data_IF_439416823657
#
_entry.id   IF_439416823657
#
_cell.length_a   1.000
_cell.length_b   1.000
_cell.length_c   1.000
_cell.angle_alpha   90.00
_cell.angle_beta   90.00
_cell.angle_gamma   90.00
#
_symmetry.space_group_name_H-M   'P 1'
#
loop_
_entity.id
_entity.type
_entity.pdbx_description
1 polymer ?
#
# COMPACT_ATOMS: atom_id res chain seq x y z
N UNK A 1 -7.01 -31.69 12.41
CA UNK A 1 -8.39 -30.90 12.64
C UNK A 1 -8.73 -29.30 12.13
N UNK A 2 -8.87 -28.69 11.40
CA UNK A 2 -8.51 -27.56 10.67
C UNK A 2 -8.55 -26.44 11.30
N UNK A 3 -7.59 -25.85 11.35
CA UNK A 3 -7.03 -24.94 12.00
C UNK A 3 -7.39 -23.59 10.73
N UNK A 4 -7.33 -24.16 9.16
CA UNK A 4 -7.61 -23.66 8.56
C UNK A 4 -8.93 -22.38 8.16
N UNK A 5 -9.74 -22.91 8.44
CA UNK A 5 -11.63 -22.57 8.01
C UNK A 5 -11.29 -20.90 8.83
N UNK A 6 -10.38 -20.17 9.38
CA UNK A 6 -11.01 -18.68 10.13
C UNK A 6 -9.75 -17.83 9.46
N UNK A 7 -8.25 -18.27 8.85
CA UNK A 7 -7.66 -17.79 8.41
C UNK A 7 -8.14 -16.71 7.24
N UNK A 8 -7.67 -15.48 7.42
CA UNK A 8 -7.97 -14.57 6.28
C UNK A 8 -7.48 -14.95 4.98
N UNK A 9 -8.48 -15.12 3.68
CA UNK A 9 -8.26 -15.16 2.42
C UNK A 9 -7.76 -13.62 1.90
N UNK A 10 -6.06 -13.86 1.58
CA UNK A 10 -5.67 -12.62 1.16
C UNK A 10 -5.50 -12.66 -0.37
N UNK A 11 -5.87 -11.59 -0.89
CA UNK A 11 -5.07 -12.02 -2.61
C UNK A 11 -3.94 -10.95 -2.90
N UNK A 12 -3.02 -11.81 -3.56
CA UNK A 12 -1.87 -10.95 -3.82
C UNK A 12 -1.92 -10.80 -5.47
N UNK A 13 -2.00 -9.56 -5.94
CA UNK A 13 -1.75 -9.34 -7.66
C UNK A 13 -0.13 -9.11 -7.76
N UNK A 14 -0.06 -9.76 -8.71
CA UNK A 14 1.64 -10.26 -8.97
C UNK A 14 2.55 -9.11 -9.62
N UNK A 15 1.40 -7.62 -10.19
CA UNK A 15 2.07 -6.84 -10.95
C UNK A 15 2.61 -6.69 -12.10
N UNK A 16 3.23 -5.86 -12.65
CA UNK A 16 4.04 -5.72 -13.57
C UNK A 16 5.08 -7.16 -14.01
N UNK A 17 3.99 -8.20 -14.92
CA UNK A 17 4.90 -8.93 -15.66
C UNK A 17 6.13 -9.12 -15.82
N UNK A 18 6.87 -7.90 -16.25
CA UNK A 18 7.87 -7.67 -17.13
C UNK A 18 8.71 -7.01 -15.71
N UNK A 19 8.38 -6.48 -14.67
CA UNK A 19 9.27 -6.21 -13.28
C UNK A 19 9.71 -7.40 -12.38
N UNK A 20 9.98 -7.29 -10.74
CA UNK A 20 10.29 -7.52 -9.59
C UNK A 20 8.99 -8.32 -9.50
N UNK A 21 7.83 -7.93 -9.61
CA UNK A 21 6.54 -8.43 -8.60
C UNK A 21 6.73 -9.88 -8.81
N UNK A 22 7.04 -10.58 -10.02
CA UNK A 22 6.82 -12.21 -9.84
C UNK A 22 7.63 -12.92 -8.91
N UNK A 23 8.66 -12.12 -8.78
CA UNK A 23 10.13 -12.87 -7.98
C UNK A 23 9.58 -12.36 -6.47
N UNK A 24 9.21 -11.23 -6.49
CA UNK A 24 8.70 -10.63 -4.85
C UNK A 24 7.87 -11.43 -4.25
N UNK A 25 6.38 -11.75 -5.11
CA UNK A 25 5.77 -13.00 -4.95
C UNK A 25 6.25 -14.65 -4.41
N UNK A 26 6.99 -15.21 -5.46
CA UNK A 26 7.61 -16.31 -4.82
C UNK A 26 8.18 -16.14 -4.29
N UNK A 27 8.79 -15.06 -3.36
CA UNK A 27 9.80 -15.24 -2.24
C UNK A 27 9.09 -15.08 -1.16
N UNK A 28 7.77 -14.07 -1.24
CA UNK A 28 7.19 -14.08 -0.41
C UNK A 28 6.43 -14.91 0.11
N UNK A 29 5.76 -16.14 -0.54
CA UNK A 29 5.04 -17.42 -0.33
C UNK A 29 5.71 -18.26 -0.04
N UNK A 30 7.28 -18.19 -0.09
CA UNK A 30 8.29 -19.47 0.17
C UNK A 30 8.74 -19.46 1.96
N UNK A 31 7.90 -18.11 2.20
CA UNK A 31 8.13 -18.03 3.72
C UNK A 31 6.75 -19.07 4.33
N UNK A 32 6.80 -20.16 4.95
CA UNK A 32 6.11 -21.02 5.57
C UNK A 32 5.21 -20.22 6.90
N UNK A 33 5.41 -18.95 7.32
CA UNK A 33 4.88 -18.44 7.92
C UNK A 33 3.80 -17.84 7.76
N UNK A 34 3.94 -17.46 6.82
CA UNK A 34 2.89 -16.42 5.45
C UNK A 34 0.93 -17.64 5.40
N UNK A 35 1.53 -18.92 5.52
CA UNK A 35 0.24 -19.64 6.21
C UNK A 35 -0.40 -20.38 7.15
N UNK A 36 0.72 -19.32 8.10
CA UNK A 36 0.05 -19.46 9.54
C UNK A 36 -0.74 -18.43 9.72
N UNK A 37 -1.23 -17.55 8.99
CA UNK A 37 -1.68 -16.34 9.83
C UNK A 37 -2.81 -15.73 7.91
N UNK A 38 -2.25 -16.55 7.36
CA UNK A 38 -3.28 -15.97 6.06
C UNK A 38 -3.36 -17.34 5.22
N UNK A 39 -4.63 -17.15 4.11
CA UNK A 39 -4.82 -17.93 3.19
C UNK A 39 -4.43 -17.45 1.60
N UNK A 40 -2.94 -17.14 1.19
CA UNK A 40 -2.39 -16.25 0.48
C UNK A 40 -3.00 -17.06 -0.94
N UNK A 41 -3.52 -16.01 -1.97
CA UNK A 41 -3.76 -16.47 -3.32
C UNK A 41 -2.92 -15.54 -4.22
N UNK A 42 -2.17 -15.60 -5.19
CA UNK A 42 -1.78 -14.92 -6.11
C UNK A 42 -2.89 -14.37 -7.38
N UNK A 43 -3.13 -13.23 -7.83
CA UNK A 43 -3.84 -12.88 -8.45
C UNK A 43 -2.63 -12.57 -9.69
N UNK A 44 -2.37 -13.77 -11.10
CA UNK A 44 -1.73 -12.92 -11.49
C UNK A 44 -1.71 -14.20 -13.18
N UNK A 45 -0.14 -14.89 -13.78
CA UNK A 45 -0.15 -15.80 -14.43
C UNK A 45 1.02 -16.86 -14.08
N UNK A 46 0.22 -18.19 -14.60
CA UNK A 46 1.25 -19.13 -13.63
C UNK A 46 2.54 -19.35 -14.88
N UNK A 47 2.36 -19.05 -15.99
CA UNK A 47 3.68 -18.98 -16.64
C UNK A 47 4.89 -18.22 -16.37
N UNK A 48 4.29 -16.90 -16.28
CA UNK A 48 5.18 -16.02 -15.73
C UNK A 48 5.70 -16.48 -14.36
N UNK A 49 4.73 -17.37 -13.11
CA UNK A 49 5.01 -17.48 -11.93
C UNK A 49 5.55 -18.35 -11.63
N UNK A 50 6.26 -19.23 -12.76
CA UNK A 50 6.92 -20.62 -13.02
C UNK A 50 8.12 -20.48 -12.94
N UNK A 51 8.43 -19.53 -14.13
CA UNK A 51 9.65 -18.82 -14.65
C UNK A 51 10.21 -18.12 -13.04
N UNK A 52 9.60 -17.38 -12.79
CA UNK A 52 9.92 -16.50 -11.67
C UNK A 52 10.23 -18.21 -10.55
N UNK A 53 9.78 -18.60 -10.38
CA UNK A 53 10.25 -20.14 -8.97
C UNK A 53 11.75 -20.62 -9.52
N UNK A 54 12.02 -20.93 -10.57
CA UNK A 54 12.77 -21.41 -12.13
C UNK A 54 14.27 -20.62 -11.33
N UNK A 55 13.99 -18.70 -11.59
CA UNK A 55 14.81 -17.71 -11.45
C UNK A 55 15.29 -17.65 -9.77
N UNK A 56 14.06 -17.96 -9.16
CA UNK A 56 14.32 -17.81 -7.79
C UNK A 56 15.40 -18.78 -7.03
N UNK A 57 15.04 -19.82 -7.88
CA UNK A 57 15.49 -21.26 -6.89
C UNK A 57 14.48 -21.89 -6.13
N UNK A 58 13.42 -21.12 -6.09
CA UNK A 58 12.39 -21.74 -5.03
C UNK A 58 12.18 -22.85 -4.84
N UNK A 59 11.97 -23.72 -3.79
CA UNK A 59 10.97 -24.95 -4.19
C UNK A 59 9.87 -24.92 -3.51
N UNK A 60 8.97 -24.58 -5.08
CA UNK A 60 7.80 -24.60 -4.77
C UNK A 60 6.70 -25.14 -5.88
N UNK A 61 5.58 -25.70 -5.57
CA UNK A 61 4.69 -26.11 -6.49
C UNK A 61 4.10 -24.82 -7.04
N UNK A 62 3.43 -25.00 -8.16
CA UNK A 62 2.16 -24.07 -8.27
C UNK A 62 0.66 -24.81 -8.73
N UNK A 63 0.07 -24.48 -8.00
CA UNK A 63 -1.26 -24.62 -8.41
C UNK A 63 -2.56 -23.71 -8.56
N UNK A 64 -2.79 -23.63 -10.35
CA UNK A 64 -3.80 -22.76 -11.11
C UNK A 64 -4.85 -23.26 -10.44
N UNK A 65 -5.86 -21.84 -10.35
CA UNK A 65 -6.74 -21.95 -9.55
C UNK A 65 -8.09 -21.20 -10.77
N UNK A 66 -8.96 -21.96 -11.08
CA UNK A 66 -10.62 -21.10 -11.97
C UNK A 66 -10.63 -20.22 -10.76
N UNK A 67 -11.13 -20.77 -9.32
CA UNK A 67 -11.64 -19.70 -8.29
C UNK A 67 -10.92 -20.08 -6.93
N UNK A 68 -10.73 -18.85 -6.58
CA UNK A 68 -9.85 -18.43 -4.92
C UNK A 68 -10.45 -19.22 -4.26
N UNK A 69 -11.58 -20.16 -3.57
CA UNK A 69 -12.13 -20.90 -2.63
C UNK A 69 -11.04 -22.18 -3.45
N UNK A 70 -10.67 -22.57 -3.98
CA UNK A 70 -10.50 -23.91 -4.70
C UNK A 70 -9.02 -24.14 -4.05
N UNK A 71 -8.51 -23.08 -3.39
CA UNK A 71 -7.01 -22.98 -3.01
C UNK A 71 -6.65 -24.44 -1.80
N UNK A 72 -5.44 -24.72 -2.15
CA UNK A 72 -4.80 -25.96 -0.93
C UNK A 72 -4.00 -25.23 0.39
N UNK A 73 -3.86 -24.34 0.07
CA UNK A 73 -3.60 -22.92 1.25
C UNK A 73 -2.30 -23.73 2.13
N UNK A 74 -1.48 -24.40 1.48
CA UNK A 74 -0.63 -25.08 2.41
C UNK A 74 1.25 -24.41 1.37
N UNK A 75 1.67 -24.60 2.69
CA UNK A 75 3.40 -24.32 2.46
C UNK A 75 3.58 -24.92 1.87
N UNK A 76 4.79 -24.38 0.82
CA UNK A 76 5.63 -25.74 -0.25
C UNK A 76 4.28 -25.41 -1.87
N UNK A 77 3.29 -24.53 -1.76
CA UNK A 77 2.09 -24.51 -2.61
C UNK A 77 2.03 -23.11 -2.74
N UNK A 78 2.35 -22.66 -4.37
CA UNK A 78 1.43 -21.34 -4.77
C UNK A 78 -0.13 -21.62 -5.24
N UNK A 79 -0.67 -21.31 -4.60
CA UNK A 79 -2.39 -21.17 -4.97
C UNK A 79 -2.52 -20.11 -5.91
N UNK A 80 -2.80 -19.56 -7.46
CA UNK A 80 -2.78 -18.71 -8.43
C UNK A 80 -3.74 -18.65 -9.03
N UNK A 81 -4.77 -17.77 -8.64
CA UNK A 81 -5.85 -17.02 -9.92
C UNK A 81 -5.12 -17.17 -11.21
N UNK A 82 -5.13 -18.04 -12.05
CA UNK A 82 -4.34 -17.95 -13.34
C UNK A 82 -5.21 -17.29 -14.20
N UNK A 83 -4.95 -15.77 -14.55
CA UNK A 83 -5.94 -15.25 -15.83
C UNK A 83 -5.27 -15.78 -17.36
N UNK A 84 -3.85 -16.17 -17.21
CA UNK A 84 -3.35 -16.68 -18.82
C UNK A 84 -3.25 -15.54 -19.73
N UNK A 85 -2.75 -14.45 -19.15
CA UNK A 85 -3.02 -13.19 -19.87
C UNK A 85 -1.42 -12.71 -20.80
N UNK A 86 -0.77 -13.55 -20.62
CA UNK A 86 0.72 -12.82 -19.97
C UNK A 86 1.46 -13.98 -21.97
N UNK A 87 1.65 -13.12 -22.94
CA UNK A 87 2.35 -13.65 -23.69
C UNK A 87 3.95 -13.30 -23.43
N UNK A 88 4.68 -14.34 -23.26
CA UNK A 88 6.26 -14.02 -22.43
C UNK A 88 7.24 -13.60 -23.43
N UNK A 89 6.55 -13.86 -24.54
CA UNK A 89 7.79 -13.45 -25.70
C UNK A 89 7.42 -11.71 -26.23
N UNK A 90 6.36 -11.49 -25.77
CA UNK A 90 5.75 -9.53 -25.53
C UNK A 90 6.20 -9.42 -24.49
N UNK A 91 5.75 -9.68 -23.15
CA UNK A 91 6.00 -9.02 -22.11
C UNK A 91 7.31 -8.75 -22.11
N UNK A 92 8.61 -9.79 -22.12
CA UNK A 92 10.22 -8.98 -22.11
C UNK A 92 10.19 -8.63 -20.57
N UNK A 93 11.24 -8.83 -20.25
CA UNK A 93 11.89 -8.72 -18.66
C UNK A 93 12.46 -7.49 -18.72
N UNK A 94 12.28 -6.59 -17.80
CA UNK A 94 12.95 -5.33 -17.48
C UNK A 94 12.85 -4.50 -18.06
N UNK A 95 11.55 -4.78 -18.91
CA UNK A 95 10.92 -3.35 -20.16
C UNK A 95 9.84 -3.09 -20.30
N UNK A 96 9.41 -1.93 -20.22
CA UNK A 96 8.36 -1.46 -20.55
C UNK A 96 7.34 -2.04 -21.99
N UNK A 97 6.49 -2.58 -21.41
CA UNK A 97 5.62 -3.23 -22.44
C UNK A 97 3.64 -3.39 -22.08
N UNK A 98 3.18 -2.49 -23.57
CA UNK A 98 1.60 -2.67 -23.02
C UNK A 98 0.98 -3.98 -23.01
N UNK A 99 1.30 -5.15 -23.15
CA UNK A 99 0.91 -6.50 -22.81
C UNK A 99 0.77 -6.53 -21.48
N UNK A 100 2.34 -6.16 -20.88
CA UNK A 100 2.41 -6.57 -19.62
C UNK A 100 1.65 -5.54 -18.68
N UNK A 101 1.76 -4.26 -19.09
CA UNK A 101 0.85 -2.80 -18.66
C UNK A 101 -0.46 -3.64 -18.06
N UNK A 102 -1.33 -4.13 -19.57
CA UNK A 102 -2.42 -4.61 -19.51
C UNK A 102 -2.72 -5.48 -18.45
N UNK A 103 -1.57 -6.97 -18.63
CA UNK A 103 -1.95 -8.17 -17.28
C UNK A 103 -2.09 -7.61 -16.01
N UNK A 104 -1.08 -6.11 -15.87
CA UNK A 104 -1.05 -5.78 -14.54
C UNK A 104 -2.65 -4.82 -14.31
N UNK A 105 -2.93 -4.49 -15.04
CA UNK A 105 -4.24 -3.64 -14.57
C UNK A 105 -5.22 -4.95 -14.78
N UNK A 106 -5.60 -5.80 -15.08
CA UNK A 106 -6.43 -6.91 -15.42
C UNK A 106 -6.17 -7.50 -13.72
N UNK A 107 -4.91 -7.94 -13.12
CA UNK A 107 -5.13 -8.72 -11.66
C UNK A 107 -5.83 -7.51 -10.90
N UNK A 108 -5.35 -6.26 -10.83
CA UNK A 108 -5.79 -5.60 -10.08
C UNK A 108 -7.54 -5.76 -10.34
N UNK A 109 -7.56 -5.71 -11.29
CA UNK A 109 -9.43 -5.41 -11.33
C UNK A 109 -9.73 -5.98 -10.99
N UNK A 110 -9.44 -7.84 -11.30
CA UNK A 110 -9.98 -9.23 -10.91
C UNK A 110 -9.94 -9.42 -9.13
N UNK A 111 -8.53 -8.67 -8.71
CA UNK A 111 -8.41 -8.52 -7.43
C UNK A 111 -9.42 -7.63 -6.76
N UNK A 112 -9.87 -6.20 -6.66
CA UNK A 112 -10.71 -5.64 -6.67
C UNK A 112 -12.35 -6.35 -6.69
N UNK A 113 -12.71 -7.26 -7.92
CA UNK A 113 -14.30 -7.28 -8.34
C UNK A 113 -14.35 -8.55 -7.02
N UNK A 114 -13.14 -9.72 -6.46
CA UNK A 114 -13.18 -10.70 -5.82
C UNK A 114 -13.49 -10.26 -4.57
N UNK A 115 -12.14 -8.83 -3.92
CA UNK A 115 -12.60 -8.25 -2.74
C UNK A 115 -14.23 -7.55 -2.42
N UNK A 116 -14.50 -7.29 -3.52
CA UNK A 116 -15.76 -5.87 -3.11
C UNK A 116 -16.80 -7.20 -3.18
N UNK A 117 -16.88 -8.27 -3.65
CA UNK A 117 -17.80 -9.49 -3.54
C UNK A 117 -17.50 -10.47 -2.38
N UNK A 118 -16.72 -9.96 -1.67
CA UNK A 118 -16.22 -10.73 -0.03
C UNK A 118 -15.90 -12.26 -0.41
N UNK A 119 -15.44 -12.48 -1.98
CA UNK A 119 -14.84 -13.58 -2.11
C UNK A 119 -13.47 -13.39 -1.88
N UNK A 120 -13.01 -12.80 -1.25
CA UNK A 120 -11.49 -12.31 -0.56
C UNK A 120 -11.74 -11.11 0.29
N UNK A 121 -10.53 -11.36 1.62
CA UNK A 121 -11.05 -10.44 2.42
C UNK A 121 -9.95 -9.06 2.35
N UNK A 122 -9.18 -9.42 1.60
CA UNK A 122 -8.28 -8.50 1.01
C UNK A 122 -7.43 -8.43 0.40
N UNK A 123 -6.93 -7.34 -0.48
CA UNK A 123 -6.13 -7.47 -1.55
C UNK A 123 -4.78 -6.51 -1.63
N UNK A 124 -3.74 -7.32 -1.65
CA UNK A 124 -2.15 -6.90 -1.50
C UNK A 124 -1.65 -6.90 -2.22
N UNK A 125 -1.64 -5.39 -3.65
CA UNK A 125 -1.27 -5.36 -4.61
C UNK A 125 0.76 -5.11 -4.99
N UNK A 126 1.25 -6.27 -5.96
CA UNK A 126 2.49 -5.72 -6.63
C UNK A 126 3.20 -4.56 -7.27
N UNK A 127 4.11 -4.37 -7.54
CA UNK A 127 4.57 -3.00 -8.61
C UNK A 127 3.87 -3.04 -9.65
N UNK A 128 3.27 -1.83 -10.64
CA UNK A 128 2.93 -1.50 -11.38
C UNK A 128 3.70 -0.90 -12.62
N UNK A 129 3.73 -0.61 -13.58
CA UNK A 129 4.81 0.02 -14.28
C UNK A 129 3.57 1.34 -14.82
N UNK A 130 3.73 2.33 -14.43
CA UNK A 130 2.34 3.41 -14.96
C UNK A 130 2.69 4.03 -16.52
N UNK A 131 3.68 3.61 -17.08
CA UNK A 131 3.97 3.73 -18.54
C UNK A 131 3.71 2.90 -19.53
N UNK A 132 3.70 1.64 -18.92
CA UNK A 132 2.81 0.34 -19.58
C UNK A 132 1.94 0.29 -19.40
N UNK A 133 1.16 0.98 -18.26
CA UNK A 133 -0.57 0.86 -18.15
C UNK A 133 -1.00 1.64 -18.66
N UNK A 134 -0.40 2.80 -19.09
CA UNK A 134 -1.17 4.03 -20.06
C UNK A 134 -0.79 3.77 -21.81
N UNK A 135 0.19 2.78 -21.87
CA UNK A 135 0.65 2.78 -23.38
C UNK A 135 -0.76 1.44 -23.67
N UNK A 136 -1.21 0.64 -22.75
CA UNK A 136 -1.82 -0.35 -22.76
C UNK A 136 -3.60 0.35 -23.01
N UNK A 137 -3.37 1.52 -22.28
CA UNK A 137 -4.97 2.20 -22.74
C UNK A 137 -5.27 2.97 -21.46
N UNK A 138 -4.73 2.48 -20.32
CA UNK A 138 -5.47 2.68 -19.06
C UNK A 138 -4.69 3.93 -18.48
N UNK A 139 -5.51 4.91 -18.38
CA UNK A 139 -5.21 6.40 -18.33
C UNK A 139 -4.80 6.76 -16.53
N UNK A 140 -4.12 6.03 -16.06
CA UNK A 140 -4.15 6.67 -14.69
C UNK A 140 -2.55 6.79 -14.01
N UNK A 141 -2.37 6.92 -12.95
CA UNK A 141 -1.27 7.77 -12.65
C UNK A 141 -0.65 7.12 -11.32
N UNK A 142 -1.47 5.66 -11.11
CA UNK A 142 -0.87 4.61 -9.99
C UNK A 142 -2.58 3.94 -9.71
N UNK A 143 -2.04 2.96 -8.48
CA UNK A 143 -2.87 2.12 -8.30
C UNK A 143 -4.04 2.31 -7.24
N UNK A 144 -4.04 3.70 -6.89
CA UNK A 144 -4.85 4.21 -5.92
C UNK A 144 -6.28 5.19 -6.87
N UNK A 145 -5.70 5.61 -7.96
CA UNK A 145 -6.33 5.85 -9.13
C UNK A 145 -7.62 5.13 -9.17
N UNK A 146 -6.82 3.82 -9.70
CA UNK A 146 -7.61 2.86 -10.49
C UNK A 146 -8.16 1.69 -9.62
N UNK A 147 -7.88 2.30 -8.21
CA UNK A 147 -9.07 1.33 -6.75
C UNK A 147 -10.22 2.41 -6.89
N UNK A 148 -10.01 3.65 -7.10
CA UNK A 148 -10.93 4.67 -6.78
C UNK A 148 -11.68 4.52 -7.32
N UNK A 149 -11.50 4.72 -8.98
CA UNK A 149 -12.10 4.61 -10.18
C UNK A 149 -13.10 3.42 -10.10
N UNK A 150 -12.18 2.42 -9.84
CA UNK A 150 -13.21 0.90 -9.93
C UNK A 150 -14.33 0.47 -9.13
N UNK A 151 -13.95 1.26 -7.09
CA UNK A 151 -14.75 1.39 -6.46
C UNK A 151 -15.66 2.40 -6.60
N UNK A 152 -15.25 3.28 -7.36
CA UNK A 152 -16.86 4.35 -7.73
C UNK A 152 -16.36 5.37 -5.87
N UNK A 153 -14.76 5.15 -5.22
CA UNK A 153 -14.87 6.42 -4.29
C UNK A 153 -14.11 7.28 -4.60
N UNK A 154 -14.52 8.86 -4.27
CA UNK A 154 -13.81 10.13 -4.07
C UNK A 154 -13.30 10.16 -2.81
N UNK A 155 -13.48 10.15 -1.62
CA UNK A 155 -12.43 10.63 -0.51
C UNK A 155 -11.75 9.07 -0.12
N UNK A 156 -10.68 9.47 -0.60
CA UNK A 156 -9.50 8.56 -0.43
C UNK A 156 -8.05 9.12 0.21
N UNK A 157 -7.28 8.39 0.82
CA UNK A 157 -6.16 8.88 1.07
C UNK A 157 -5.43 8.23 1.16
N UNK A 158 -3.97 8.22 0.81
CA UNK A 158 -2.44 7.65 1.20
C UNK A 158 -1.93 7.36 1.97
N UNK A 159 -1.88 6.14 2.98
CA UNK A 159 -1.24 6.26 4.52
C UNK A 159 0.40 5.27 4.16
N UNK A 160 1.46 5.97 4.22
CA UNK A 160 2.67 4.96 4.27
C UNK A 160 2.90 4.22 6.02
N UNK A 161 3.20 3.74 6.33
CA UNK A 161 3.78 2.69 7.53
C UNK A 161 5.09 1.77 7.37
N UNK A 162 5.95 2.49 8.59
CA UNK A 162 7.29 1.72 8.63
C UNK A 162 7.58 1.93 10.15
N UNK A 163 7.97 0.75 10.60
CA UNK A 163 8.33 0.59 12.29
C UNK A 163 7.92 1.73 13.07
N UNK A 164 6.19 1.18 12.73
CA UNK A 164 5.45 2.29 13.83
C UNK A 164 5.24 3.51 13.22
N UNK A 165 6.00 4.07 12.22
CA UNK A 165 5.91 5.76 12.20
C UNK A 165 4.83 5.11 10.72
N UNK A 166 3.63 6.35 11.11
CA UNK A 166 2.46 6.11 10.12
C UNK A 166 1.95 7.65 9.73
N UNK A 167 1.83 7.56 8.51
CA UNK A 167 2.07 9.45 7.72
C UNK A 167 0.25 8.87 6.49
N UNK A 168 -0.15 10.05 6.77
CA UNK A 168 -1.30 10.14 5.98
C UNK A 168 -1.10 11.21 5.36
N UNK A 169 -1.20 11.38 3.85
CA UNK A 169 -1.05 12.34 2.89
C UNK A 169 -2.19 12.92 2.67
N UNK A 170 -2.27 14.66 2.73
CA UNK A 170 -3.47 15.41 1.96
C UNK A 170 -3.43 15.46 0.78
N UNK A 171 -2.25 15.22 0.02
CA UNK A 171 -1.76 15.26 -1.05
C UNK A 171 -1.05 14.59 -1.35
N UNK A 172 -0.60 13.44 -3.01
CA UNK A 172 0.24 12.92 -3.58
C UNK A 172 0.62 13.43 -4.81
N UNK A 173 0.35 12.73 -5.67
CA UNK A 173 1.26 13.07 -7.07
C UNK A 173 1.07 14.51 -7.80
N UNK A 174 0.86 15.92 -7.34
CA UNK A 174 0.48 16.36 -7.67
C UNK A 174 1.98 17.64 -7.76
N UNK A 175 1.91 18.71 -8.75
CA UNK A 175 3.07 19.94 -8.63
C UNK A 175 3.46 20.08 -7.06
N UNK A 176 4.50 20.72 -6.43
CA UNK A 176 4.36 21.29 -4.64
C UNK A 176 3.29 22.22 -5.20
N UNK A 177 3.53 23.76 -5.83
CA UNK A 177 2.26 24.54 -6.21
C UNK A 177 1.14 24.32 -6.01
N UNK A 178 0.68 23.43 -6.56
CA UNK A 178 -0.42 22.66 -6.95
C UNK A 178 -1.24 21.86 -5.57
N UNK A 179 0.00 21.29 -4.75
CA UNK A 179 -0.11 20.83 -3.53
C UNK A 179 -0.33 21.86 -2.28
N UNK A 180 0.12 23.21 -2.40
CA UNK A 180 -0.63 24.30 -1.53
C UNK A 180 -1.74 24.62 -1.97
N UNK A 181 -2.36 24.45 -2.93
CA UNK A 181 -3.43 24.95 -3.01
C UNK A 181 -4.68 23.95 -2.53
N UNK A 182 -4.33 22.54 -2.95
CA UNK A 182 -4.87 21.03 -2.62
C UNK A 182 -4.86 21.13 -0.94
N UNK A 183 -4.56 22.22 0.04
CA UNK A 183 -4.75 22.47 1.43
C UNK A 183 -5.91 23.12 1.42
N UNK A 184 -6.96 22.41 1.68
CA UNK A 184 -8.56 22.82 1.86
C UNK A 184 -8.75 22.64 3.23
N UNK A 185 -9.89 23.38 4.04
CA UNK A 185 -10.15 22.81 5.23
C UNK A 185 -10.80 21.44 5.21
N UNK A 186 -11.79 21.56 4.23
CA UNK A 186 -12.71 20.19 4.03
C UNK A 186 -11.56 18.79 3.94
N UNK A 187 -11.00 18.88 3.18
CA UNK A 187 -9.98 18.48 2.73
C UNK A 187 -9.08 17.53 3.98
N UNK A 188 -8.64 18.47 4.44
CA UNK A 188 -7.56 18.45 5.59
C UNK A 188 -8.39 17.45 6.60
N UNK A 189 -9.88 17.89 7.09
CA UNK A 189 -10.37 17.30 7.92
C UNK A 189 -10.96 15.96 7.63
N UNK A 190 -11.26 15.86 6.43
CA UNK A 190 -11.44 14.42 5.70
C UNK A 190 -10.16 13.54 5.81
N UNK A 191 -8.55 14.09 5.72
CA UNK A 191 -7.65 13.36 5.61
C UNK A 191 -7.26 12.72 7.37
N UNK A 192 -8.03 14.03 8.53
CA UNK A 192 -7.94 13.64 10.04
C UNK A 192 -8.30 12.42 10.04
N UNK A 193 -9.86 12.42 9.55
CA UNK A 193 -10.89 11.75 9.94
C UNK A 193 -10.37 10.16 9.22
N UNK A 194 -9.82 10.55 7.64
CA UNK A 194 -9.33 8.77 7.40
C UNK A 194 -7.95 8.07 8.39
N UNK A 195 -7.49 9.42 9.05
CA UNK A 195 -6.27 8.73 9.48
C UNK A 195 -6.38 8.19 11.23
N UNK A 196 -7.72 8.98 11.28
CA UNK A 196 -7.92 8.09 12.83
C UNK A 196 -9.01 6.51 12.68
N UNK A 197 -10.03 6.72 11.23
CA UNK A 197 -10.12 5.63 11.43
C UNK A 197 -9.33 4.31 10.75
N UNK A 198 -8.24 4.36 10.51
CA UNK A 198 -7.30 3.71 9.93
C UNK A 198 -6.40 3.07 10.86
N UNK A 199 -5.82 4.48 12.45
CA UNK A 199 -5.10 4.05 13.11
C UNK A 199 -6.33 3.56 14.54
N UNK A 200 -7.69 3.17 14.48
CA UNK A 200 -8.39 2.08 15.01
C UNK A 200 -8.30 0.70 14.20
N UNK A 201 -8.21 0.92 12.86
CA UNK A 201 -8.36 -0.52 12.44
C UNK A 201 -6.60 -1.16 12.63
N UNK A 202 -6.05 -0.29 12.81
CA UNK A 202 -4.42 -0.79 13.37
C UNK A 202 -4.60 -1.32 15.01
N UNK A 203 -5.50 -1.16 15.56
CA UNK A 203 -5.97 -1.40 16.81
C UNK A 203 -5.30 -0.66 17.67
N UNK A 204 -5.49 0.53 17.86
CA UNK A 204 -4.95 2.10 18.46
C UNK A 204 -6.66 2.45 18.74
N UNK A 205 -7.01 2.87 20.09
CA UNK A 205 -8.61 3.10 20.68
C UNK A 205 -9.03 4.56 20.15
N UNK A 206 -7.78 4.80 21.16
CA UNK A 206 -8.05 6.47 20.81
C UNK A 206 -6.82 7.55 20.39
N UNK A 207 -6.77 7.53 19.10
CA UNK A 207 -5.47 7.60 17.85
C UNK A 207 -4.99 9.35 18.42
N UNK A 208 -3.89 9.62 19.05
CA UNK A 208 -3.40 11.02 18.96
C UNK A 208 -2.76 11.51 17.00
N UNK A 209 -3.81 12.38 16.52
CA UNK A 209 -3.58 12.60 15.35
C UNK A 209 -2.33 13.74 15.18
N UNK A 210 -1.26 13.57 14.70
CA UNK A 210 -0.35 15.10 15.20
C UNK A 210 -0.77 15.88 13.19
N UNK A 211 -1.06 16.87 13.11
CA UNK A 211 -1.06 17.81 12.11
C UNK A 211 -0.20 18.72 11.73
N UNK A 212 0.75 18.26 10.44
CA UNK A 212 1.65 18.93 10.05
C UNK A 212 1.06 20.42 9.52
N UNK A 213 1.95 21.50 9.54
CA UNK A 213 1.68 22.71 9.04
C UNK A 213 2.53 22.54 7.66
N UNK A 214 1.89 23.62 6.73
CA UNK A 214 1.98 23.74 5.22
C UNK A 214 3.37 24.48 5.59
N UNK A 215 3.85 25.80 6.18
CA UNK A 215 4.74 26.53 5.48
C UNK A 215 5.94 26.08 7.30
N UNK A 216 6.85 26.33 7.05
CA UNK A 216 8.20 26.77 7.80
C UNK A 216 7.78 27.15 9.23
N UNK A 217 7.73 26.29 10.77
CA UNK A 217 7.23 26.41 11.95
C UNK A 217 5.47 26.48 12.01
N UNK A 218 5.20 26.17 11.23
CA UNK A 218 3.49 25.96 11.04
C UNK A 218 3.06 27.32 11.12
N UNK A 219 3.42 28.09 10.09
CA UNK A 219 3.06 29.50 9.88
C UNK A 219 3.59 30.74 10.38
N UNK A 220 4.41 30.36 12.00
CA UNK A 220 4.58 31.71 12.84
C UNK A 220 3.63 32.43 12.98
N UNK A 221 2.34 32.23 12.85
CA UNK A 221 1.14 33.09 13.58
C UNK A 221 1.09 33.99 12.23
N UNK A 222 1.31 33.15 11.15
CA UNK A 222 1.04 33.98 9.57
C UNK A 222 2.18 34.83 9.17
N UNK A 223 3.57 34.75 9.49
CA UNK A 223 4.14 35.20 9.33
C UNK A 223 5.20 34.91 7.94
N UNK A 224 5.11 33.38 7.57
CA UNK A 224 5.41 32.59 6.41
C UNK A 224 4.27 32.13 5.39
N UNK A 225 2.87 32.26 5.63
CA UNK A 225 1.70 32.38 4.85
C UNK A 225 0.48 31.90 5.92
N UNK A 226 -0.83 31.65 5.50
CA UNK A 226 -1.63 32.14 6.32
C UNK A 226 -2.64 30.54 6.13
N UNK A 227 -2.35 29.74 5.23
CA UNK A 227 -2.52 28.43 5.10
C UNK A 227 -3.26 27.47 6.16
N UNK A 228 -1.73 27.86 7.26
CA UNK A 228 -2.60 27.08 8.72
C UNK A 228 -3.58 28.15 9.40
N UNK A 229 -4.12 29.10 9.34
CA UNK A 229 -5.10 29.84 10.21
C UNK A 229 -6.36 30.03 9.19
N UNK A 230 -6.13 29.90 7.89
CA UNK A 230 -6.90 29.55 6.85
C UNK A 230 -7.78 28.28 7.02
N UNK A 231 -7.30 27.03 6.48
CA UNK A 231 -7.42 25.87 6.39
C UNK A 231 -7.39 24.92 7.56
N UNK A 232 -5.65 24.99 8.13
CA UNK A 232 -5.68 24.17 8.80
C UNK A 232 -6.42 23.98 9.89
N UNK A 233 -6.26 24.79 10.74
CA UNK A 233 -6.97 24.98 12.22
C UNK A 233 -8.18 24.54 11.98
N UNK A 234 -8.91 25.84 11.23
CA UNK A 234 -10.59 25.12 11.05
C UNK A 234 -10.63 23.58 11.05
N UNK A 235 -9.96 22.94 10.08
CA UNK A 235 -10.17 21.55 9.91
C UNK A 235 -9.87 20.83 11.20
N UNK A 236 -9.06 21.21 11.94
CA UNK A 236 -8.28 20.88 13.08
C UNK A 236 -9.12 20.75 15.00
N UNK A 237 -9.48 22.05 14.37
CA UNK A 237 -10.95 22.41 15.40
C UNK A 237 -12.50 21.47 15.17
N UNK A 238 -12.85 21.64 13.79
CA UNK A 238 -13.75 21.02 13.31
C UNK A 238 -13.99 19.28 13.77
N UNK A 239 -12.33 18.50 13.82
CA UNK A 239 -11.62 17.16 13.62
C UNK A 239 -12.22 17.10 15.45
N UNK A 240 -11.60 17.88 16.33
CA UNK A 240 -12.20 17.96 17.64
C UNK A 240 -13.54 17.68 17.97
N UNK A 241 -14.18 18.71 17.24
CA UNK A 241 -15.85 18.81 17.53
C UNK A 241 -16.40 17.31 17.26
N UNK A 242 -15.97 16.67 15.98
CA UNK A 242 -16.20 15.14 16.53
C UNK A 242 -15.57 14.16 17.09
N UNK A 243 -14.63 14.70 18.42
CA UNK A 243 -13.91 13.71 19.42
C UNK A 243 -12.57 13.20 18.39
N UNK A 244 -12.24 13.71 17.78
CA UNK A 244 -10.60 13.53 17.28
C UNK A 244 -9.74 13.91 18.65
N UNK A 245 -8.56 13.41 18.41
CA UNK A 245 -7.53 14.09 19.30
C UNK A 245 -6.53 14.24 18.30
N UNK A 246 -7.16 15.72 17.64
CA UNK A 246 -6.44 16.30 16.74
C UNK A 246 -5.39 17.38 17.32
N UNK A 247 -3.96 17.11 16.93
CA UNK A 247 -3.18 18.20 17.58
C UNK A 247 -2.45 18.80 16.92
N UNK A 248 -2.26 20.03 16.42
CA UNK A 248 -1.60 21.30 15.60
C UNK A 248 -2.11 22.68 15.25
N UNK A 249 -1.80 22.88 14.22
CA UNK A 249 -0.73 22.28 13.10
C UNK A 249 0.77 22.49 14.18
N UNK A 250 1.46 21.38 13.86
CA UNK A 250 2.90 21.45 14.44
C UNK A 250 3.66 21.11 13.61
N UNK A 251 5.13 22.16 13.56
CA UNK A 251 6.10 22.45 13.00
C UNK A 251 6.56 21.17 12.40
N UNK A 252 6.50 21.33 10.54
CA UNK A 252 6.97 20.13 9.61
C UNK A 252 7.96 19.38 10.12
N UNK A 253 9.44 20.40 10.36
CA UNK A 253 10.49 20.14 10.55
C UNK A 253 10.62 19.29 12.37
N UNK A 254 9.72 19.28 13.17
CA UNK A 254 9.81 18.39 14.24
C UNK A 254 8.59 17.59 14.32
N UNK A 255 7.30 17.60 14.08
CA UNK A 255 6.05 16.77 14.13
C UNK A 255 6.55 14.58 13.56
N UNK A 256 7.54 14.33 12.83
CA UNK A 256 7.90 12.92 12.75
C UNK A 256 8.69 12.70 13.91
N UNK A 257 9.76 13.59 14.20
CA UNK A 257 10.40 12.99 15.56
C UNK A 257 9.51 12.54 16.65
N UNK A 258 8.32 13.64 17.08
CA UNK A 258 7.65 13.41 17.81
C UNK A 258 6.89 12.22 17.71
N UNK A 259 6.57 12.19 16.35
CA UNK A 259 5.92 10.71 16.10
C UNK A 259 6.57 9.11 16.33
N UNK A 260 8.12 9.10 15.88
CA UNK A 260 8.81 8.69 16.49
C UNK A 260 8.86 8.19 17.79
N UNK A 261 8.90 9.85 18.80
CA UNK A 261 9.57 9.26 19.99
C UNK A 261 7.40 8.53 20.68
N UNK A 262 6.68 8.46 19.51
CA UNK A 262 5.34 7.92 20.23
C UNK A 262 4.42 8.97 21.04
N UNK A 263 4.55 10.38 20.83
CA UNK A 263 3.73 11.64 20.85
C UNK A 263 2.31 11.67 20.33
N UNK A 264 3.04 11.00 18.77
CA UNK A 264 1.44 10.71 18.27
C UNK A 264 1.50 9.37 17.42
N UNK A 265 0.29 9.15 17.01
CA UNK A 265 0.07 7.50 16.90
C UNK A 265 -0.07 7.22 15.31
N UNK A 266 -0.14 8.66 14.28
CA UNK A 266 -0.56 9.13 13.07
C UNK A 266 -0.23 10.13 12.79
N UNK A 267 0.70 10.54 11.69
CA UNK A 267 0.91 12.17 11.11
C UNK A 267 -0.15 12.41 9.69
N UNK A 268 -0.71 13.82 9.57
CA UNK A 268 -1.04 13.78 8.47
C UNK A 268 -0.26 15.10 7.98
N UNK A 269 0.46 14.54 7.02
CA UNK A 269 0.94 15.66 6.08
C UNK A 269 0.56 16.67 4.99
N UNK A 270 1.10 17.52 4.70
CA UNK A 270 0.18 18.17 3.66
C UNK A 270 0.81 18.18 2.34
N UNK A 271 1.54 17.31 1.85
CA UNK A 271 2.01 16.92 0.79
C UNK A 271 3.15 15.60 0.70
N UNK A 272 3.53 15.36 -0.63
CA UNK A 272 4.08 13.78 -0.76
C UNK A 272 5.46 13.69 -0.03
N UNK A 273 6.36 14.67 -0.22
CA UNK A 273 7.87 15.37 -0.03
C UNK A 273 7.70 15.38 1.29
N UNK A 274 6.82 15.73 2.10
CA UNK A 274 6.87 15.86 2.94
C UNK A 274 6.83 14.95 4.84
N UNK A 275 6.07 13.92 4.01
CA UNK A 275 5.63 12.91 5.00
C UNK A 275 6.52 11.70 4.25
N UNK A 276 7.14 11.56 2.65
CA UNK A 276 7.94 10.62 2.30
C UNK A 276 9.19 10.95 2.91
N UNK A 277 9.76 11.71 2.77
CA UNK A 277 11.18 12.15 2.81
C UNK A 277 11.30 11.39 4.56
N UNK A 278 10.93 12.23 5.83
CA UNK A 278 11.18 11.27 7.05
C UNK A 278 10.92 10.00 6.74
N UNK A 279 9.78 9.46 5.92
CA UNK A 279 9.39 8.00 6.36
C UNK A 279 10.61 6.84 5.32
N UNK A 280 10.89 7.17 4.67
CA UNK A 280 12.42 6.34 3.67
C UNK A 280 13.48 6.98 4.24
N UNK A 281 13.57 7.81 4.86
CA UNK A 281 14.87 8.12 6.12
C UNK A 281 15.39 7.31 6.89
N UNK A 282 14.04 6.62 7.66
CA UNK A 282 14.15 5.89 8.30
C UNK A 282 14.56 4.60 7.47
N UNK A 283 13.30 4.02 6.78
CA UNK A 283 12.66 2.81 6.45
C UNK A 283 14.17 2.40 5.23
N UNK A 284 14.87 2.98 4.82
CA UNK A 284 15.78 2.92 3.97
C UNK A 284 17.11 2.22 4.60
N UNK A 285 17.55 1.20 4.43
CA UNK A 285 18.79 0.85 4.50
C UNK A 285 19.72 0.79 3.49
N UNK A 286 20.73 1.59 3.05
CA UNK A 286 21.78 1.78 2.19
C UNK A 286 22.76 0.94 2.56
N UNK A 287 23.16 0.13 1.36
CA UNK A 287 24.71 -0.14 1.38
C UNK A 287 25.85 0.52 1.47
N UNK A 288 26.48 1.49 2.12
CA UNK A 288 27.40 2.16 2.03
C UNK A 288 28.60 2.14 1.40
N UNK A 289 28.62 1.03 1.00
CA UNK A 289 29.65 0.43 -0.47
C UNK A 289 28.96 0.79 -1.44
N UNK A 290 28.40 -0.19 -1.81
CA UNK A 290 27.52 0.05 -3.02
C UNK A 290 26.33 1.03 -3.26
N UNK A 291 25.84 1.77 -2.62
CA UNK A 291 24.44 2.70 -2.37
C UNK A 291 23.45 1.54 -2.85
N UNK A 292 22.83 0.51 -2.81
CA UNK A 292 22.11 -0.34 -2.88
C UNK A 292 21.34 -0.43 -1.61
N UNK A 293 19.77 -0.26 -1.75
CA UNK A 293 19.05 -0.70 -0.76
C UNK A 293 18.94 -1.92 0.00
N UNK A 294 19.53 -2.02 0.84
CA UNK A 294 19.72 -3.32 1.85
C UNK A 294 18.47 -3.88 2.22
N UNK A 295 17.36 -2.96 2.65
CA UNK A 295 16.05 -3.10 3.01
C UNK A 295 15.20 -1.70 2.53
N UNK A 296 14.07 -2.37 1.96
CA UNK A 296 12.16 -1.32 1.61
C UNK A 296 11.83 -2.28 2.25
N UNK A 297 11.50 -1.45 3.17
CA UNK A 297 9.83 -2.16 4.60
C UNK A 297 8.74 -1.36 4.28
N UNK A 298 8.90 -0.42 3.73
CA UNK A 298 7.72 0.78 3.56
C UNK A 298 5.99 -0.55 3.07
N UNK A 299 4.85 0.00 4.14
CA UNK A 299 3.52 -0.28 3.59
C UNK A 299 2.80 0.64 3.07
N UNK A 300 2.31 0.89 1.77
CA UNK A 300 1.26 1.61 1.21
C UNK A 300 0.02 1.32 1.77
N UNK A 301 -1.18 1.85 2.29
CA UNK A 301 -2.25 1.66 2.24
C UNK A 301 -3.28 3.12 2.32
N UNK A 302 -4.12 2.16 0.96
CA UNK A 302 -4.75 3.01 0.58
C UNK A 302 -6.41 3.43 1.48
N UNK A 303 -6.65 4.25 2.36
CA UNK A 303 -7.48 5.08 2.99
C UNK A 303 -8.83 5.01 2.55
N UNK A 304 -10.04 5.08 2.93
CA UNK A 304 -11.50 5.31 2.49
C UNK A 304 -12.12 4.56 1.32
N UNK A 305 -11.51 3.16 1.32
CA UNK A 305 -11.76 2.00 0.14
C UNK A 305 -12.97 1.33 1.41
N UNK A 306 -14.34 0.89 0.82
CA UNK A 306 -14.89 -0.47 1.40
C UNK A 306 -14.13 -1.28 2.27
N UNK A 307 -12.76 -1.98 1.18
CA UNK A 307 -12.19 -3.47 1.06
C UNK A 307 -10.53 -2.93 1.83
N UNK A 308 -9.77 -3.53 2.22
CA UNK A 308 -8.32 -3.55 3.03
C UNK A 308 -7.81 -3.57 1.46
N UNK A 309 -7.18 -2.76 1.15
CA UNK A 309 -6.12 -2.34 0.50
C UNK A 309 -4.87 -2.16 1.04
N UNK A 310 -3.40 -2.91 0.75
CA UNK A 310 -2.23 -2.57 1.09
C UNK A 310 -0.91 -3.14 0.05
N UNK A 311 -0.28 -2.73 0.19
CA UNK A 311 0.54 -2.36 -1.26
C UNK A 311 2.52 -2.62 -0.86
N UNK A 312 3.35 -3.15 -1.74
CA UNK A 312 4.55 -2.32 -1.52
C UNK A 312 5.13 -0.99 -2.05
N UNK A 313 5.71 -0.61 -1.27
CA UNK A 313 6.30 0.82 -1.06
C UNK A 313 7.61 1.44 -2.06
N UNK A 314 7.21 0.43 -3.59
CA UNK A 314 8.76 0.30 -4.50
C UNK A 314 8.11 -0.10 -5.54
N UNK A 315 8.83 0.89 -6.79
CA UNK A 315 7.81 0.35 -8.36
C UNK A 315 8.76 -1.15 -8.83
N UNK A 316 8.99 -1.26 -10.42
CA UNK A 316 8.72 -2.46 -10.62
C UNK A 316 10.30 -3.19 -11.00
N UNK A 317 10.98 -1.50 -10.42
CA UNK A 317 12.74 -2.05 -10.32
C UNK A 317 13.40 -2.81 -11.99
N UNK A 318 13.01 -2.37 -12.91
CA UNK A 318 13.35 -2.99 -13.94
C UNK A 318 14.98 -3.70 -14.37
N UNK A 319 15.58 -3.05 -13.58
CA UNK A 319 17.14 -2.58 -13.49
C UNK A 319 17.65 -4.14 -13.15
N UNK A 320 16.63 -4.92 -12.22
CA UNK A 320 17.21 -5.69 -11.53
C UNK A 320 16.41 -6.93 -12.23
N UNK A 321 14.89 -6.53 -12.46
CA UNK A 321 13.80 -7.82 -12.66
C UNK A 321 14.38 -9.08 -13.65
N UNK A 322 13.79 -10.33 -13.40
CA UNK A 322 15.13 -10.95 -13.52
C UNK A 322 16.30 -11.69 -13.43
N UNK A 323 16.74 -11.16 -12.59
CA UNK A 323 18.24 -11.42 -11.58
C UNK A 323 17.90 -12.07 -10.06
N UNK A 324 16.79 -12.36 -10.09
CA UNK A 324 16.56 -13.14 -8.69
C UNK A 324 17.18 -12.20 -6.90
N UNK A 325 17.42 -11.13 -7.17
CA UNK A 325 17.95 -10.34 -6.76
C UNK A 325 16.95 -9.30 -5.36
N UNK A 326 15.98 -9.78 -6.16
CA UNK A 326 15.17 -8.50 -5.66
C UNK A 326 14.14 -9.06 -4.36
N UNK A 327 14.33 -7.81 -2.85
CA UNK A 327 13.87 -7.95 -1.81
C UNK A 327 12.33 -8.15 -1.60
N UNK A 328 11.81 -9.14 -0.77
CA UNK A 328 10.56 -9.12 -0.34
C UNK A 328 10.23 -8.79 0.71
N UNK A 329 10.89 -7.98 1.39
CA UNK A 329 10.28 -7.44 3.12
C UNK A 329 9.10 -6.70 2.93
N UNK A 330 8.75 -5.71 2.00
CA UNK A 330 7.95 -4.83 1.55
C UNK A 330 6.91 -5.43 1.33
N UNK A 331 6.69 -6.41 0.26
CA UNK A 331 5.41 -7.55 0.12
C UNK A 331 5.16 -8.63 1.24
N UNK A 332 6.24 -9.03 1.97
CA UNK A 332 5.76 -9.88 3.25
C UNK A 332 4.86 -8.77 4.12
N UNK A 333 5.16 -7.66 4.74
CA UNK A 333 4.97 -6.52 5.46
C UNK A 333 3.35 -6.28 5.38
N UNK A 334 3.27 -6.17 3.72
CA UNK A 334 1.94 -5.58 2.82
C UNK A 334 1.18 -6.71 3.66
N UNK A 335 1.69 -7.62 3.26
CA UNK A 335 0.18 -9.02 3.32
C UNK A 335 0.16 -9.28 5.14
N UNK A 336 1.35 -9.13 5.66
CA UNK A 336 1.19 -8.98 7.22
C UNK A 336 0.07 -7.87 7.90
N UNK A 337 0.73 -6.59 7.39
CA UNK A 337 -0.13 -4.96 7.65
C UNK A 337 -2.27 -5.82 7.07
N UNK A 338 -2.35 -6.54 5.81
CA UNK A 338 -3.27 -6.47 5.03
C UNK A 338 -4.32 -7.86 5.84
N UNK A 339 -3.28 -8.42 6.86
CA UNK A 339 -3.53 -9.38 8.08
C UNK A 339 -4.62 -9.20 8.90
N UNK A 340 -3.55 -8.11 9.98
CA UNK A 340 -4.02 -6.62 10.83
C UNK A 340 -5.22 -6.33 10.69
N UNK A 341 -5.30 -5.44 9.32
CA UNK A 341 -6.39 -4.80 9.21
C UNK A 341 -7.98 -5.47 9.25
N UNK A 342 -7.35 -6.67 8.48
CA UNK A 342 -8.64 -7.62 8.17
C UNK A 342 -9.19 -7.99 9.51
N UNK A 343 -8.13 -8.51 10.40
CA UNK A 343 -8.46 -9.41 12.05
C UNK A 343 -9.48 -8.16 12.60
N UNK A 344 -8.93 -6.71 12.79
CA UNK A 344 -9.21 -5.81 13.30
C UNK A 344 -11.13 -5.73 12.71
N UNK A 345 -11.12 -5.56 11.80
CA UNK A 345 -12.35 -4.96 10.66
C UNK A 345 -13.60 -6.10 11.16
N UNK A 346 -12.55 -7.23 11.77
CA UNK A 346 -13.61 -8.63 11.75
C UNK A 346 -14.33 -8.53 13.12
N UNK A 347 -13.34 -8.09 14.34
CA UNK A 347 -13.51 -7.86 15.85
C UNK A 347 -14.37 -7.13 15.87
N UNK A 348 -14.22 -5.71 14.83
CA UNK A 348 -15.05 -4.42 15.28
C UNK A 348 -16.68 -4.97 14.75
N UNK A 349 -17.00 -5.56 14.13
CA UNK A 349 -18.58 -5.82 14.05
C UNK A 349 -19.11 -6.65 14.66
N UNK A 350 -18.51 -7.30 15.71
CA UNK A 350 -19.15 -8.21 16.70
C UNK A 350 -19.77 -7.44 17.59
N UNK A 351 -19.78 -5.55 17.70
CA UNK A 351 -20.38 -5.38 18.76
C UNK A 351 -21.54 -4.05 17.63
N UNK A 352 -22.77 -5.12 17.46
CA UNK A 352 -23.77 -4.12 16.92
C UNK A 352 -24.87 -5.11 17.54
#
# INVERSE_FOLDING_TARGET
MARGSNLPLILITMGDPSGIGPEICVKTLADEDMYQVCRPVIVGDAAVLRRAIELTGAHLTLNPLSNVSDGVFTAGTIDVLDLANVDLALAGVGKVSPAAGKAAYEYVHAGVELTLSNAADAIVTGPINKEAINLAGYHYAGHTEILADLIGVRQYAMMLVDRGLRVVHNSTHVSLRKACDLVKQDRVMTVIKLAHEAARDLGIPEPRIGVAGLNPHAGEGGLFGTEEIEEIIPAISAARDFGIDAIGPVPPDSVFAKARGAQYDVVVAMYHDQGHIPLKTVGFELDGTTGRAKAVRGVNVTLGLPIVRTSVDHGTAFEIAGTGKANHESMREAVLLAVRLVGQRRNGKVIV
#
